data_IF_739004876076
#
_entry.id   IF_739004876076
#
_cell.length_a   1.000
_cell.length_b   1.000
_cell.length_c   1.000
_cell.angle_alpha   90.00
_cell.angle_beta   90.00
_cell.angle_gamma   90.00
#
_symmetry.space_group_name_H-M   'P 1'
#
loop_
_entity.id
_entity.type
_entity.pdbx_description
1 polymer ?
#
# COMPACT_ATOMS: atom_id res chain seq x y z
N UNK A 1 10.28 -16.22 45.24
CA UNK A 1 10.74 -15.42 44.00
C UNK A 1 11.04 -15.88 43.02
N UNK A 2 10.93 -16.00 41.61
CA UNK A 2 11.48 -15.96 40.42
C UNK A 2 10.39 -15.48 39.26
N UNK A 3 10.35 -14.53 39.02
CA UNK A 3 9.15 -14.09 37.89
C UNK A 3 10.49 -14.63 36.70
N UNK A 4 9.51 -15.55 35.75
CA UNK A 4 10.17 -16.23 34.27
C UNK A 4 9.62 -15.31 33.29
N UNK A 5 9.88 -14.28 32.90
CA UNK A 5 10.00 -13.52 31.44
C UNK A 5 10.13 -14.19 30.67
N UNK A 6 9.10 -14.64 30.12
CA UNK A 6 9.07 -15.00 28.13
C UNK A 6 8.93 -14.58 27.19
N UNK A 7 9.78 -13.65 26.54
CA UNK A 7 10.25 -12.92 25.24
C UNK A 7 8.94 -13.10 24.16
N UNK A 8 8.55 -11.97 23.87
CA UNK A 8 7.58 -12.34 22.57
C UNK A 8 8.85 -12.14 21.80
N UNK A 9 8.49 -12.99 20.54
CA UNK A 9 8.96 -13.37 19.28
C UNK A 9 8.28 -12.90 18.39
N UNK A 10 7.84 -11.41 17.90
CA UNK A 10 7.64 -10.89 17.11
C UNK A 10 8.39 -11.27 15.71
N UNK A 11 7.91 -12.40 15.08
CA UNK A 11 7.82 -13.40 13.54
C UNK A 11 7.46 -12.38 12.69
N UNK A 12 7.98 -11.56 12.15
CA UNK A 12 7.53 -10.94 10.69
C UNK A 12 7.03 -12.08 10.03
N UNK A 13 6.10 -12.11 9.24
CA UNK A 13 5.97 -13.40 8.39
C UNK A 13 6.75 -12.84 6.90
N UNK A 14 7.41 -14.10 7.32
CA UNK A 14 8.12 -14.35 5.91
C UNK A 14 7.43 -14.23 4.49
N UNK A 15 7.25 -13.44 3.96
CA UNK A 15 6.61 -13.77 2.55
C UNK A 15 7.20 -14.91 1.26
N UNK A 16 6.46 -15.57 1.41
CA UNK A 16 7.30 -16.73 0.93
C UNK A 16 7.24 -15.98 -1.14
N UNK A 17 8.06 -16.10 -1.77
CA UNK A 17 8.67 -15.64 -2.65
C UNK A 17 8.02 -16.83 -3.70
N UNK A 18 6.66 -16.93 -3.79
CA UNK A 18 6.07 -17.46 -5.10
C UNK A 18 6.30 -16.81 -6.10
N UNK A 19 6.73 -17.35 -6.86
CA UNK A 19 7.00 -16.41 -8.66
C UNK A 19 5.90 -16.88 -9.02
N UNK A 20 4.66 -15.74 -8.64
CA UNK A 20 3.52 -15.97 -9.40
C UNK A 20 3.72 -15.57 -10.89
N UNK A 21 3.71 -16.35 -11.57
CA UNK A 21 3.37 -16.35 -13.23
C UNK A 21 2.02 -16.10 -13.66
N UNK A 22 1.50 -14.41 -13.73
CA UNK A 22 -0.16 -14.10 -14.33
C UNK A 22 0.19 -14.34 -15.61
N UNK A 23 -0.60 -15.05 -16.30
CA UNK A 23 -0.64 -15.21 -17.61
C UNK A 23 -1.62 -13.66 -18.37
N UNK A 24 -1.63 -12.56 -18.15
CA UNK A 24 -1.97 -11.57 -18.80
C UNK A 24 -0.76 -10.49 -18.85
N UNK A 25 0.42 -10.31 -20.16
CA UNK A 25 0.78 -9.85 -20.25
C UNK A 25 1.71 -8.54 -18.99
N UNK A 26 2.49 -9.52 -18.54
CA UNK A 26 2.42 -8.70 -17.10
C UNK A 26 3.79 -7.54 -17.54
N UNK A 27 3.23 -6.50 -17.28
CA UNK A 27 4.64 -5.08 -17.13
C UNK A 27 5.27 -5.85 -16.20
N UNK A 28 6.70 -5.89 -16.90
CA UNK A 28 7.82 -6.50 -15.79
C UNK A 28 7.76 -5.73 -15.04
N UNK A 29 8.33 -6.16 -13.85
CA UNK A 29 8.75 -5.40 -12.38
C UNK A 29 9.48 -4.68 -12.15
N UNK A 30 10.50 -4.89 -13.31
CA UNK A 30 11.80 -4.76 -13.02
C UNK A 30 11.68 -2.87 -13.98
N UNK A 31 10.80 -2.74 -15.03
CA UNK A 31 11.02 -1.57 -15.59
C UNK A 31 9.99 -0.93 -16.33
N UNK A 32 8.48 -1.76 -16.20
CA UNK A 32 7.13 -1.50 -16.70
C UNK A 32 7.07 -1.59 -18.11
N UNK A 33 7.89 -2.60 -18.75
CA UNK A 33 7.63 -3.03 -20.27
C UNK A 33 7.11 -4.47 -20.17
N UNK A 34 6.46 -4.72 -21.42
CA UNK A 34 5.80 -5.58 -21.77
C UNK A 34 7.09 -7.15 -22.20
N UNK A 35 7.61 -7.46 -21.26
CA UNK A 35 8.41 -8.81 -21.94
C UNK A 35 8.70 -9.88 -19.76
N UNK A 36 9.29 -11.04 -20.14
CA UNK A 36 9.46 -11.90 -19.47
C UNK A 36 10.71 -11.38 -18.84
N UNK A 37 10.56 -11.27 -17.41
CA UNK A 37 11.63 -10.83 -16.56
C UNK A 37 12.69 -11.30 -16.70
N UNK A 38 13.26 -12.34 -17.27
CA UNK A 38 14.68 -12.92 -17.37
C UNK A 38 14.97 -12.36 -18.29
N UNK A 39 14.17 -11.86 -19.25
CA UNK A 39 15.14 -10.78 -20.81
C UNK A 39 15.08 -9.81 -19.88
N UNK A 40 15.12 -9.29 -19.09
CA UNK A 40 15.04 -7.53 -18.96
C UNK A 40 16.13 -7.18 -18.34
N UNK A 41 16.94 -6.09 -19.33
CA UNK A 41 18.08 -5.95 -19.14
C UNK A 41 18.41 -4.80 -17.99
N UNK A 42 17.59 -4.08 -17.50
CA UNK A 42 17.29 -3.89 -16.29
C UNK A 42 17.29 -4.14 -14.70
N UNK A 43 18.05 -5.24 -14.64
CA UNK A 43 18.59 -6.33 -13.82
C UNK A 43 18.95 -5.78 -12.34
N UNK A 44 20.32 -4.92 -12.70
CA UNK A 44 21.02 -4.22 -11.82
C UNK A 44 21.18 -2.93 -11.92
N UNK A 45 19.93 -2.09 -12.55
CA UNK A 45 19.80 -0.73 -12.83
C UNK A 45 19.15 -0.59 -11.06
N UNK A 46 19.64 0.80 -10.60
CA UNK A 46 19.72 1.39 -9.55
C UNK A 46 18.56 2.39 -9.08
N UNK A 47 17.46 2.27 -8.69
CA UNK A 47 16.57 2.99 -8.44
C UNK A 47 17.03 4.24 -7.95
N UNK A 48 16.69 5.50 -9.05
CA UNK A 48 17.02 7.10 -8.64
C UNK A 48 16.16 7.26 -7.25
N UNK A 49 15.30 6.80 -6.66
CA UNK A 49 14.30 7.00 -5.92
C UNK A 49 14.66 6.48 -4.40
N UNK A 50 14.83 5.12 -4.18
CA UNK A 50 15.08 4.54 -3.14
C UNK A 50 16.70 4.02 -3.18
N UNK A 51 17.18 4.22 -4.41
CA UNK A 51 18.95 3.91 -4.23
C UNK A 51 18.74 2.16 -4.43
N UNK A 52 17.71 1.23 -4.24
CA UNK A 52 17.62 0.06 -4.62
C UNK A 52 18.38 -0.45 -6.19
N UNK A 53 18.94 -1.66 -5.95
CA UNK A 53 18.61 -2.17 -7.29
C UNK A 53 17.95 -3.08 -7.94
N UNK A 54 17.44 -3.24 -8.82
CA UNK A 54 16.63 -4.19 -9.64
C UNK A 54 15.63 -3.86 -10.37
N UNK A 55 15.27 -2.70 -10.21
CA UNK A 55 14.11 -1.50 -10.68
C UNK A 55 14.27 -0.21 -10.52
N UNK A 56 13.77 -0.25 -11.70
CA UNK A 56 13.67 1.64 -12.41
C UNK A 56 12.71 2.17 -11.33
N UNK A 57 12.94 3.52 -11.36
CA UNK A 57 11.96 4.56 -10.71
C UNK A 57 10.77 4.77 -11.11
N UNK A 58 10.42 4.39 -12.54
CA UNK A 58 9.17 4.32 -12.77
C UNK A 58 8.01 3.39 -12.23
N UNK A 59 8.82 2.47 -11.79
CA UNK A 59 8.33 1.22 -11.07
C UNK A 59 8.46 0.68 -9.58
N UNK A 60 8.83 1.71 -9.18
CA UNK A 60 9.36 2.00 -7.72
C UNK A 60 8.45 2.07 -6.72
N UNK A 61 7.61 0.98 -5.91
CA UNK A 61 7.19 0.59 -4.83
C UNK A 61 7.06 1.82 -3.67
N UNK A 62 8.35 2.84 -3.30
CA UNK A 62 8.21 3.56 -2.78
C UNK A 62 7.73 4.96 -2.93
N UNK A 63 8.20 5.19 -4.65
CA UNK A 63 7.59 6.38 -5.44
C UNK A 63 6.44 6.58 -5.06
N UNK A 64 5.32 5.17 -5.55
CA UNK A 64 4.05 4.91 -5.85
C UNK A 64 3.82 5.22 -4.56
N UNK A 65 3.80 4.55 -3.35
CA UNK A 65 3.44 5.32 -1.89
C UNK A 65 3.26 6.22 -1.21
N UNK A 66 4.72 7.01 -2.02
CA UNK A 66 4.38 8.62 -1.03
C UNK A 66 3.94 9.60 -2.38
N UNK A 67 3.57 8.90 -3.33
CA UNK A 67 2.86 9.78 -4.30
C UNK A 67 1.35 9.58 -3.73
N UNK A 68 0.76 8.11 -2.85
CA UNK A 68 -0.72 8.09 -2.39
C UNK A 68 -0.61 8.99 -1.44
N UNK A 69 0.58 9.07 -0.45
CA UNK A 69 0.19 9.33 0.55
C UNK A 69 -0.08 11.17 0.84
N UNK A 70 0.98 11.95 -0.11
CA UNK A 70 1.45 13.32 -1.07
C UNK A 70 0.76 14.03 -1.77
N UNK A 71 -0.44 13.17 -1.95
CA UNK A 71 -2.01 13.92 -2.44
C UNK A 71 -2.95 13.94 -1.04
N UNK A 72 -3.01 15.21 -0.87
CA UNK A 72 -3.59 15.24 0.01
C UNK A 72 -5.16 14.58 0.30
N UNK A 73 -4.68 13.63 0.40
CA UNK A 73 -6.19 12.56 0.75
C UNK A 73 -6.86 13.50 1.96
N UNK A 74 -8.03 14.34 1.41
CA UNK A 74 -8.57 15.03 2.45
C UNK A 74 -9.16 13.89 3.50
N UNK A 75 -9.04 14.16 4.72
CA UNK A 75 -9.44 13.25 5.64
C UNK A 75 -11.08 12.84 5.51
N UNK A 76 -11.21 11.76 4.81
CA UNK A 76 -12.66 10.82 4.13
C UNK A 76 -12.49 10.30 5.83
N UNK A 77 -13.30 11.18 6.44
CA UNK A 77 -14.15 10.96 7.97
C UNK A 77 -15.40 9.57 8.10
N UNK A 78 -15.43 8.68 8.52
CA UNK A 78 -15.57 7.52 8.50
C UNK A 78 -16.88 7.87 9.26
N UNK A 79 -18.43 8.36 8.72
CA UNK A 79 -19.29 8.70 9.35
C UNK A 79 -20.13 7.41 9.55
N UNK A 80 -21.14 7.54 10.86
CA UNK A 80 -21.90 6.70 11.29
C UNK A 80 -23.12 6.74 10.40
N UNK A 81 -23.41 5.09 10.70
CA UNK A 81 -25.59 4.89 10.37
C UNK A 81 -25.78 6.46 10.67
N UNK A 82 -25.66 6.63 12.11
CA UNK A 82 -26.88 7.60 12.20
C UNK A 82 -26.50 8.95 11.85
N UNK A 83 -25.17 9.09 11.74
CA UNK A 83 -25.10 10.82 11.03
C UNK A 83 -25.47 10.79 9.53
N UNK A 84 -25.59 9.50 9.25
CA UNK A 84 -25.73 9.68 7.45
C UNK A 84 -27.27 9.81 7.58
N UNK A 85 -27.96 9.24 8.72
CA UNK A 85 -29.77 9.57 8.23
C UNK A 85 -30.29 10.77 8.88
N UNK A 86 -29.13 11.67 9.85
CA UNK A 86 -29.06 12.64 10.34
C UNK A 86 -29.38 13.64 9.15
N UNK A 87 -28.17 13.40 8.09
CA UNK A 87 -27.47 14.28 6.69
C UNK A 87 -28.44 14.24 5.79
N UNK A 88 -29.42 12.84 5.47
CA UNK A 88 -30.36 12.41 4.67
C UNK A 88 -32.17 13.15 4.99
N UNK A 89 -32.02 12.53 6.14
CA UNK A 89 -33.16 13.49 6.60
C UNK A 89 -33.73 15.27 7.03
N UNK A 90 -32.41 15.50 7.22
CA UNK A 90 -32.50 17.06 8.33
C UNK A 90 -33.22 17.29 9.18
N UNK A 91 -32.70 16.74 10.18
CA UNK A 91 -33.80 16.79 11.48
C UNK A 91 -33.88 18.16 11.86
N UNK A 92 -35.37 18.98 11.49
CA UNK A 92 -36.00 19.76 12.13
C UNK A 92 -35.75 19.64 13.63
N UNK A 93 -34.88 20.46 13.91
CA UNK A 93 -35.37 20.98 15.74
C UNK A 93 -36.73 20.70 16.09
N UNK A 94 -37.09 20.19 16.75
CA UNK A 94 -38.27 20.62 17.57
C UNK A 94 -37.69 21.63 18.89
N UNK A 95 -38.13 22.91 18.41
CA UNK A 95 -38.34 23.66 19.92
C UNK A 95 -39.52 23.32 20.58
N UNK A 96 -39.50 22.73 21.63
CA UNK A 96 -40.35 22.03 22.54
C UNK A 96 -40.17 23.29 23.24
N UNK A 97 -41.20 23.97 23.64
CA UNK A 97 -41.53 25.32 24.30
C UNK A 97 -41.61 24.97 25.46
#
# INVERSE_FOLDING_TARGET
>A
QVYKVQQNKNKSPQKNHQQFYSTDQEKCYRCGKAHKVTDCPFKETKCNFCDKKGHLQAVCREKQHQQRNGHSQTPVKRITKAELVKAILGEVSRNIH
#
